data_IF_172867864597
#
_entry.id   IF_172867864597
#
_cell.length_a   1.000
_cell.length_b   1.000
_cell.length_c   1.000
_cell.angle_alpha   90.00
_cell.angle_beta   90.00
_cell.angle_gamma   90.00
#
_symmetry.space_group_name_H-M   'P 1'
#
loop_
_entity.id
_entity.type
_entity.pdbx_description
1 polymer ?
#
# COMPACT_ATOMS: atom_id res chain seq x y z
N UNK A 1 -2.25 24.33 -28.44
CA UNK A 1 -1.90 25.67 -27.69
C UNK A 1 -1.02 25.40 -26.27
N UNK A 2 -1.66 24.51 -25.29
CA UNK A 2 -0.74 24.06 -24.36
C UNK A 2 0.80 23.59 -24.68
N UNK A 3 1.05 23.00 -25.47
CA UNK A 3 2.29 22.46 -25.74
C UNK A 3 3.33 23.19 -25.82
N UNK A 4 3.64 24.44 -26.46
CA UNK A 4 4.63 25.47 -26.58
C UNK A 4 4.66 25.97 -24.93
N UNK A 5 3.62 26.21 -23.79
CA UNK A 5 3.77 26.55 -22.96
C UNK A 5 4.56 26.05 -21.55
N UNK A 6 4.26 24.44 -21.92
CA UNK A 6 5.10 23.40 -21.32
C UNK A 6 6.82 23.44 -21.44
N UNK A 7 6.73 23.53 -22.86
CA UNK A 7 8.56 23.84 -23.69
C UNK A 7 8.78 24.40 -23.45
N UNK A 8 8.62 25.77 -23.37
CA UNK A 8 9.06 27.06 -22.66
C UNK A 8 9.37 27.41 -21.16
N UNK A 9 8.82 26.62 -20.36
CA UNK A 9 8.54 26.82 -18.77
C UNK A 9 9.80 25.40 -18.55
N UNK A 10 9.72 24.45 -19.18
CA UNK A 10 10.16 23.29 -18.84
C UNK A 10 12.01 23.51 -19.26
N UNK A 11 12.42 24.31 -20.85
CA UNK A 11 13.38 24.93 -21.11
C UNK A 11 14.40 25.65 -19.57
N UNK A 12 13.60 26.80 -19.30
CA UNK A 12 13.84 27.15 -18.60
C UNK A 12 14.22 26.55 -16.84
N UNK A 13 13.19 25.90 -16.53
CA UNK A 13 13.20 25.16 -15.44
C UNK A 13 14.81 24.38 -15.74
N UNK A 14 15.04 23.58 -16.51
CA UNK A 14 16.26 22.51 -17.02
C UNK A 14 17.27 23.50 -16.88
N UNK A 15 17.43 24.73 -17.33
CA UNK A 15 18.40 25.84 -17.81
C UNK A 15 18.93 26.64 -15.99
N UNK A 16 17.98 26.45 -15.29
CA UNK A 16 18.31 27.05 -13.84
C UNK A 16 18.67 26.19 -13.10
N UNK A 17 18.13 24.59 -12.72
CA UNK A 17 19.00 23.82 -12.18
C UNK A 17 19.68 23.47 -12.66
N UNK A 18 20.33 23.77 -13.61
CA UNK A 18 22.09 23.29 -14.35
C UNK A 18 22.81 24.28 -13.56
N UNK A 19 22.09 25.56 -13.40
CA UNK A 19 23.09 26.74 -13.07
C UNK A 19 23.19 26.93 -11.15
N UNK A 20 22.23 26.45 -10.45
CA UNK A 20 22.04 26.06 -9.47
C UNK A 20 22.89 24.40 -8.74
N UNK A 21 22.82 23.75 -9.50
CA UNK A 21 23.38 22.46 -9.43
C UNK A 21 24.92 22.44 -9.06
N UNK A 22 25.72 23.83 -9.49
CA UNK A 22 27.17 23.93 -9.51
C UNK A 22 27.13 24.85 -8.42
N UNK A 23 26.60 25.41 -7.29
CA UNK A 23 26.63 25.14 -5.50
C UNK A 23 26.80 24.36 -4.50
N UNK A 24 27.70 23.87 -4.35
CA UNK A 24 28.10 22.52 -3.38
C UNK A 24 27.56 23.65 -2.42
N UNK A 25 26.82 23.30 -0.96
CA UNK A 25 26.26 23.87 -0.31
C UNK A 25 26.80 22.50 0.85
N UNK A 26 28.40 22.74 1.66
CA UNK A 26 29.33 21.95 2.33
C UNK A 26 28.26 21.92 3.90
N UNK A 27 27.44 22.89 4.24
CA UNK A 27 26.58 22.31 5.00
C UNK A 27 26.28 21.02 5.95
N UNK A 28 26.75 20.40 6.83
CA UNK A 28 25.95 19.40 7.58
C UNK A 28 24.26 19.32 6.93
N UNK A 29 23.67 18.08 6.77
CA UNK A 29 22.36 17.82 6.53
C UNK A 29 21.42 18.38 7.26
N UNK A 30 21.64 18.13 9.12
CA UNK A 30 21.02 19.11 10.31
C UNK A 30 21.21 20.55 9.43
N UNK A 31 22.64 21.18 9.53
CA UNK A 31 22.09 22.79 9.35
C UNK A 31 21.40 23.06 8.04
N UNK A 32 21.15 22.43 6.72
CA UNK A 32 20.47 22.49 5.72
C UNK A 32 18.97 22.68 6.11
N UNK A 33 18.08 21.41 7.11
CA UNK A 33 17.34 21.56 7.33
C UNK A 33 16.95 22.53 8.31
N UNK A 34 17.41 23.26 9.08
CA UNK A 34 17.75 24.45 10.16
C UNK A 34 17.58 25.34 9.39
N UNK A 35 18.27 25.83 7.70
CA UNK A 35 18.13 26.72 7.08
C UNK A 35 16.70 26.85 6.45
N UNK A 36 16.53 25.77 5.78
CA UNK A 36 15.01 25.35 5.49
C UNK A 36 14.04 25.95 5.73
N UNK A 37 14.18 25.18 7.15
CA UNK A 37 12.53 25.99 8.04
C UNK A 37 13.07 26.98 8.84
N UNK A 38 14.14 27.67 8.29
CA UNK A 38 13.77 29.31 8.31
C UNK A 38 13.76 30.37 7.46
N UNK A 39 14.46 29.63 5.94
CA UNK A 39 13.76 30.40 4.77
C UNK A 39 12.75 30.75 4.80
N UNK A 40 12.50 31.73 3.93
CA UNK A 40 11.25 32.96 3.73
C UNK A 40 11.10 32.66 2.01
N UNK A 41 11.48 32.35 1.21
CA UNK A 41 11.40 32.77 -0.18
C UNK A 41 11.38 31.21 -0.90
N UNK A 42 10.78 31.18 -2.11
CA UNK A 42 10.15 30.16 -2.46
C UNK A 42 11.61 29.66 -3.40
N UNK A 43 12.82 30.47 -3.86
CA UNK A 43 13.61 30.26 -5.12
C UNK A 43 14.82 29.58 -3.78
N UNK A 44 14.95 30.27 -2.83
CA UNK A 44 16.21 29.95 -1.67
C UNK A 44 15.87 28.65 -1.14
N UNK A 45 14.57 28.28 -0.64
CA UNK A 45 13.75 26.90 -0.48
C UNK A 45 13.97 26.08 -1.00
N UNK A 46 13.54 26.37 -2.31
CA UNK A 46 13.69 25.06 -3.73
C UNK A 46 15.21 24.40 -3.35
N UNK A 47 16.27 25.32 -3.73
CA UNK A 47 17.89 24.76 -3.67
C UNK A 47 18.04 24.11 -2.10
N UNK A 48 17.79 24.66 -1.11
CA UNK A 48 18.25 23.78 0.05
C UNK A 48 17.07 22.50 0.45
N UNK A 49 15.83 22.54 0.09
CA UNK A 49 15.22 21.18 -0.21
C UNK A 49 16.22 19.68 -0.67
N UNK A 50 16.33 20.40 -2.27
CA UNK A 50 17.12 20.13 -3.36
C UNK A 50 18.41 19.15 -2.60
N UNK A 51 19.54 20.52 -2.08
CA UNK A 51 20.54 20.10 -1.55
C UNK A 51 19.77 18.59 -0.34
N UNK A 52 19.03 18.91 0.22
CA UNK A 52 18.83 18.23 1.74
C UNK A 52 18.27 16.74 1.11
N UNK A 53 17.42 16.58 0.31
CA UNK A 53 16.98 15.65 -0.55
C UNK A 53 18.34 14.89 -1.14
N UNK A 54 19.07 15.56 -1.71
CA UNK A 54 20.34 14.71 -2.33
C UNK A 54 21.50 14.27 -1.39
N UNK A 55 21.58 15.14 -0.57
CA UNK A 55 22.48 14.81 0.70
C UNK A 55 22.00 13.30 1.39
N UNK A 56 20.70 12.97 1.39
CA UNK A 56 20.03 12.17 1.87
C UNK A 56 19.98 10.63 1.14
N UNK A 57 19.90 11.00 -0.44
CA UNK A 57 20.10 9.79 -1.18
C UNK A 57 21.39 9.28 -1.26
N UNK A 58 22.51 9.90 -0.89
CA UNK A 58 24.10 9.73 -0.76
C UNK A 58 24.58 8.93 0.42
N UNK A 59 23.87 8.93 1.56
CA UNK A 59 24.15 8.45 2.92
C UNK A 59 23.52 7.00 3.01
N UNK A 60 24.64 6.52 3.29
CA UNK A 60 24.05 4.82 4.34
C UNK A 60 23.64 4.43 4.97
N UNK A 61 23.20 3.61 5.41
CA UNK A 61 22.09 2.94 6.52
C UNK A 61 22.68 3.42 7.80
N UNK A 62 23.92 3.85 8.49
CA UNK A 62 24.43 4.65 9.80
C UNK A 62 23.99 5.92 9.58
N UNK A 63 24.20 6.53 8.51
CA UNK A 63 24.01 7.82 8.29
C UNK A 63 22.47 8.27 8.27
N UNK A 64 21.72 7.80 7.37
CA UNK A 64 19.92 7.59 7.33
C UNK A 64 19.78 7.19 8.84
N UNK A 65 19.92 6.50 9.77
CA UNK A 65 19.44 6.24 10.80
C UNK A 65 20.04 7.47 11.70
N UNK A 66 21.38 7.32 11.70
CA UNK A 66 21.36 9.25 12.58
C UNK A 66 20.62 10.47 12.11
N UNK A 67 20.41 10.71 11.07
CA UNK A 67 19.00 12.01 10.51
C UNK A 67 17.86 11.56 11.05
N UNK A 68 17.56 10.30 10.98
CA UNK A 68 15.81 9.94 11.51
C UNK A 68 16.36 10.02 12.67
N UNK A 69 17.37 9.87 13.54
CA UNK A 69 17.19 10.19 15.20
C UNK A 69 17.20 11.73 15.51
N UNK A 70 17.80 12.22 14.63
CA UNK A 70 18.10 14.18 14.09
C UNK A 70 16.61 14.48 14.16
N UNK A 71 16.00 14.02 13.40
CA UNK A 71 14.35 14.38 12.66
C UNK A 71 13.15 13.91 14.22
N UNK A 72 13.78 13.12 14.98
CA UNK A 72 12.92 12.69 16.41
C UNK A 72 13.58 13.33 17.49
N UNK A 73 14.32 13.85 17.63
CA UNK A 73 14.91 13.96 18.56
C UNK A 73 14.98 15.88 18.79
N UNK A 74 15.50 16.44 17.37
CA UNK A 74 16.38 18.07 17.40
C UNK A 74 14.75 18.54 16.55
N UNK A 75 13.86 17.82 16.04
CA UNK A 75 12.51 18.66 15.25
C UNK A 75 11.58 18.02 15.66
N UNK A 76 11.35 17.34 17.51
CA UNK A 76 10.31 16.71 18.19
C UNK A 76 9.46 18.08 18.44
N UNK A 77 8.76 17.30 18.91
CA UNK A 77 7.20 18.48 20.23
C UNK A 77 8.31 18.61 21.02
N UNK A 78 8.01 20.39 21.75
CA UNK A 78 8.41 20.54 23.00
C UNK A 78 7.40 20.45 24.21
N UNK A 79 7.29 19.68 24.72
CA UNK A 79 6.57 19.42 25.94
C UNK A 79 6.17 20.61 26.87
N UNK A 80 7.10 21.13 27.08
CA UNK A 80 7.09 22.49 27.70
C UNK A 80 6.25 23.20 26.95
N UNK A 81 6.87 23.67 25.92
CA UNK A 81 6.08 24.80 25.06
C UNK A 81 4.66 24.61 24.55
N UNK A 82 4.27 22.85 24.72
CA UNK A 82 2.60 22.58 24.28
C UNK A 82 1.96 22.94 25.83
N UNK A 83 2.77 21.99 26.84
CA UNK A 83 1.97 22.94 28.28
C UNK A 83 1.60 24.16 28.16
N UNK A 84 2.62 25.22 28.43
CA UNK A 84 2.34 26.69 28.57
C UNK A 84 1.42 27.15 27.06
N UNK A 85 1.11 26.71 25.59
CA UNK A 85 0.20 27.26 25.31
C UNK A 85 -0.70 26.46 25.81
N UNK A 86 -1.39 25.47 26.11
CA UNK A 86 -2.05 24.55 26.82
C UNK A 86 -3.05 25.89 27.85
N UNK A 87 -2.11 25.92 28.76
CA UNK A 87 -2.50 26.37 30.03
C UNK A 87 -3.34 27.80 29.83
N UNK A 88 -2.43 28.51 28.60
CA UNK A 88 -3.01 29.93 27.80
C UNK A 88 -4.55 29.72 26.78
N UNK A 89 -4.42 28.63 26.26
CA UNK A 89 -5.71 28.22 25.87
C UNK A 89 -6.76 27.86 26.73
N UNK A 90 -6.62 27.51 28.16
CA UNK A 90 -7.64 26.73 28.88
C UNK A 90 -7.95 28.12 29.96
N UNK A 91 -7.00 28.91 29.84
CA UNK A 91 -7.17 30.21 30.66
C UNK A 91 -8.14 31.37 30.00
N UNK A 92 -8.05 31.50 28.58
CA UNK A 92 -8.90 32.53 27.60
C UNK A 92 -8.98 31.93 26.37
N UNK A 93 -9.66 30.85 26.02
CA UNK A 93 -10.15 29.86 24.74
C UNK A 93 -10.46 31.08 23.79
N UNK A 94 -9.46 31.20 22.86
CA UNK A 94 -9.89 32.40 21.52
C UNK A 94 -8.92 31.74 20.15
N UNK A 95 -9.28 32.72 19.14
CA UNK A 95 -8.83 31.98 17.75
C UNK A 95 -7.07 32.15 18.32
N UNK A 96 -6.54 33.05 18.81
CA UNK A 96 -4.66 33.44 19.22
C UNK A 96 -4.55 32.34 19.84
N UNK A 97 -4.95 32.00 21.20
CA UNK A 97 -4.92 30.74 22.03
C UNK A 97 -4.89 29.37 21.60
N UNK A 98 -6.01 29.42 20.64
CA UNK A 98 -5.42 28.07 20.02
C UNK A 98 -4.55 28.16 18.90
N UNK A 99 -4.39 28.95 18.09
CA UNK A 99 -3.67 28.77 16.73
C UNK A 99 -1.76 28.63 17.47
N UNK A 100 -1.52 29.22 18.27
CA UNK A 100 -0.87 28.71 19.48
C UNK A 100 -0.47 27.38 20.00
N UNK A 101 -1.21 26.84 20.38
CA UNK A 101 -1.70 25.39 21.21
C UNK A 101 -1.33 24.45 19.53
N UNK A 102 -1.81 24.96 18.83
CA UNK A 102 -1.79 23.78 17.55
C UNK A 102 -0.74 24.05 17.29
N UNK A 103 0.21 25.29 16.87
CA UNK A 103 1.63 25.33 16.63
C UNK A 103 2.30 24.61 17.67
N UNK A 104 2.07 25.05 18.46
CA UNK A 104 3.22 24.26 19.93
C UNK A 104 3.30 22.29 19.83
N UNK A 105 1.63 21.76 19.68
CA UNK A 105 1.47 20.51 19.46
C UNK A 105 2.21 20.20 17.63
N UNK A 106 2.27 20.86 17.03
CA UNK A 106 3.12 19.83 15.69
C UNK A 106 4.51 20.13 15.32
N UNK A 107 5.35 19.27 15.29
CA UNK A 107 6.47 19.30 15.37
C UNK A 107 7.24 19.43 14.10
N UNK A 108 8.29 20.03 14.51
CA UNK A 108 8.96 21.49 13.47
C UNK A 108 9.20 20.46 12.05
N UNK A 109 9.39 18.71 12.20
CA UNK A 109 9.62 17.67 11.39
C UNK A 109 8.56 17.95 10.34
N UNK A 110 7.31 17.81 10.78
CA UNK A 110 6.13 17.93 9.49
C UNK A 110 6.09 19.11 8.40
N UNK A 111 6.88 20.32 9.17
CA UNK A 111 7.04 21.16 8.23
C UNK A 111 7.89 21.34 7.68
N UNK A 112 9.09 20.57 7.96
CA UNK A 112 10.47 20.61 6.92
C UNK A 112 9.81 19.64 6.18
N UNK A 113 9.41 18.21 5.74
CA UNK A 113 8.61 17.45 5.61
C UNK A 113 7.36 17.97 4.33
N UNK A 114 6.81 19.44 4.67
CA UNK A 114 5.92 19.69 3.74
C UNK A 114 7.03 20.69 2.73
N UNK A 115 7.64 21.64 3.21
CA UNK A 115 9.02 22.35 2.67
C UNK A 115 9.42 21.53 1.68
N UNK A 116 10.25 20.26 2.34
CA UNK A 116 11.02 19.15 0.92
C UNK A 116 9.93 19.13 -0.19
N UNK A 117 8.72 18.54 0.23
CA UNK A 117 8.09 18.55 -1.18
C UNK A 117 7.46 19.18 -2.06
N UNK A 118 8.28 20.82 -1.72
CA UNK A 118 7.80 22.01 -2.49
C UNK A 118 8.63 21.77 -4.09
N UNK A 119 9.42 21.19 -4.20
CA UNK A 119 10.30 20.95 -5.56
C UNK A 119 9.86 20.05 -6.41
N UNK A 120 9.84 19.83 -7.58
CA UNK A 120 9.64 18.76 -8.60
C UNK A 120 10.17 17.00 -7.96
N UNK A 121 9.43 16.09 -8.23
CA UNK A 121 9.89 15.07 -7.74
C UNK A 121 10.09 14.66 -6.14
N UNK A 122 10.13 15.74 -5.40
CA UNK A 122 10.04 15.04 -3.97
C UNK A 122 9.19 14.01 -3.04
N UNK A 123 8.53 13.87 -3.94
CA UNK A 123 7.37 13.06 -3.23
C UNK A 123 7.69 11.61 -3.19
N UNK A 124 8.20 11.39 -4.84
CA UNK A 124 9.31 10.27 -4.93
C UNK A 124 10.26 9.78 -3.66
N UNK A 125 10.93 10.70 -3.57
CA UNK A 125 11.94 10.54 -2.70
C UNK A 125 11.51 10.48 -1.16
N UNK A 126 10.57 11.24 -0.68
CA UNK A 126 9.98 11.23 0.21
C UNK A 126 9.34 9.89 0.70
N UNK A 127 9.00 8.92 -0.04
CA UNK A 127 8.14 7.63 -0.13
C UNK A 127 9.22 7.01 -0.42
N UNK A 128 10.54 6.87 -0.79
CA UNK A 128 11.59 6.54 -0.51
C UNK A 128 12.68 6.02 0.80
N UNK A 129 12.50 7.69 0.86
CA UNK A 129 12.43 8.00 2.97
C UNK A 129 12.01 7.58 3.80
N UNK A 130 10.56 7.03 3.55
CA UNK A 130 9.64 6.63 4.52
C UNK A 130 10.04 5.36 4.74
N UNK A 131 9.96 4.12 3.17
CA UNK A 131 11.07 2.85 3.02
C UNK A 131 11.58 2.47 4.08
N UNK A 132 12.65 3.55 3.70
CA UNK A 132 13.92 3.44 4.74
C UNK A 132 13.22 3.25 6.17
N UNK A 133 12.77 4.65 6.52
CA UNK A 133 12.56 4.25 7.82
C UNK A 133 11.87 3.39 8.23
N UNK A 134 10.92 2.58 7.61
CA UNK A 134 10.43 1.59 7.58
C UNK A 134 10.67 0.39 8.10
N UNK A 135 11.78 0.26 6.98
CA UNK A 135 12.93 -1.01 7.61
C UNK A 135 13.83 -0.93 8.53
N UNK A 136 14.28 0.43 9.49
CA UNK A 136 14.41 0.39 10.39
C UNK A 136 13.94 0.67 11.48
N UNK A 137 12.88 0.97 11.68
CA UNK A 137 11.80 0.94 12.74
C UNK A 137 11.86 -0.13 13.33
N UNK A 138 11.59 -1.57 12.76
CA UNK A 138 11.95 -2.95 13.85
C UNK A 138 13.10 -3.07 14.94
N UNK A 139 13.84 -2.32 14.43
CA UNK A 139 15.24 -2.30 15.38
C UNK A 139 15.61 -1.03 16.32
N UNK A 140 14.78 -0.10 15.55
CA UNK A 140 14.83 1.44 16.50
C UNK A 140 13.44 1.75 16.74
N UNK A 141 12.93 1.08 18.15
CA UNK A 141 11.32 1.69 18.02
C UNK A 141 11.15 2.96 18.29
N UNK A 142 12.05 3.82 18.79
CA UNK A 142 11.98 5.19 19.28
C UNK A 142 11.90 6.17 17.95
N UNK A 143 11.80 5.41 16.90
CA UNK A 143 11.58 6.43 15.36
C UNK A 143 10.33 6.32 15.18
N UNK A 144 9.13 5.38 15.72
CA UNK A 144 8.01 5.37 15.24
C UNK A 144 7.07 6.50 15.51
N UNK A 145 7.38 7.36 16.06
CA UNK A 145 6.85 8.73 16.56
C UNK A 145 6.84 9.37 14.28
N UNK A 146 7.94 9.27 14.05
CA UNK A 146 8.22 9.77 12.64
C UNK A 146 7.06 9.16 11.43
N UNK A 147 6.75 7.80 11.64
CA UNK A 147 5.86 7.17 10.92
C UNK A 147 4.69 7.77 11.05
N UNK A 148 4.54 8.45 11.88
CA UNK A 148 2.72 9.09 12.21
C UNK A 148 2.61 10.39 11.73
N UNK A 149 3.88 11.35 11.71
CA UNK A 149 3.78 12.22 10.86
C UNK A 149 3.84 12.09 9.08
N UNK A 150 4.66 11.04 8.73
CA UNK A 150 4.51 10.77 7.73
C UNK A 150 3.36 10.41 6.89
N UNK A 151 2.68 9.20 7.54
CA UNK A 151 1.53 8.78 7.24
C UNK A 151 0.48 9.77 6.99
N UNK A 152 0.33 10.84 8.47
CA UNK A 152 -0.39 12.16 8.65
C UNK A 152 -0.53 13.15 6.79
N UNK A 153 1.13 13.32 6.89
CA UNK A 153 1.33 13.82 5.49
C UNK A 153 0.63 13.15 4.42
N UNK A 154 1.07 11.95 4.18
CA UNK A 154 1.02 10.96 3.00
C UNK A 154 -0.39 10.90 2.85
N UNK A 155 -1.31 10.41 3.43
CA UNK A 155 -2.88 10.44 3.82
C UNK A 155 -3.30 11.95 2.95
N UNK A 156 -2.92 13.31 2.95
CA UNK A 156 -3.17 14.09 2.66
C UNK A 156 -2.92 14.26 1.16
N UNK A 157 -1.57 13.88 0.93
CA UNK A 157 -0.99 14.12 -0.47
C UNK A 157 -1.79 13.07 -1.25
N UNK A 158 -1.61 11.93 -0.82
CA UNK A 158 -2.18 10.32 -1.64
C UNK A 158 -3.56 10.50 -1.79
N UNK A 159 -4.52 11.80 -2.17
CA UNK A 159 -6.03 11.41 -2.07
C UNK A 159 -6.35 11.10 -3.08
N UNK A 160 -7.40 10.04 -2.68
CA UNK A 160 -8.36 8.71 -3.89
C UNK A 160 -8.57 9.84 -5.10
N UNK A 161 -9.68 10.96 -4.46
CA UNK A 161 -9.62 11.63 -5.83
C UNK A 161 -8.74 12.19 -6.74
N UNK A 162 -7.20 11.73 -6.98
CA UNK A 162 -6.66 11.94 -7.79
C UNK A 162 -5.59 10.61 -8.27
N UNK A 163 -6.25 9.33 -7.76
CA UNK A 163 -6.31 7.94 -8.54
C UNK A 163 -6.53 8.12 -9.53
N UNK A 164 -5.29 7.93 -10.62
CA UNK A 164 -6.37 7.42 -11.67
C UNK A 164 -5.69 5.67 -12.34
N UNK A 165 -6.59 4.71 -12.51
CA UNK A 165 -6.87 3.93 -13.02
C UNK A 165 -6.57 3.62 -14.49
N UNK A 166 -5.49 2.69 -14.72
CA UNK A 166 -5.51 2.39 -16.39
C UNK A 166 -4.96 1.43 -16.93
N UNK A 167 -5.40 0.81 -17.66
CA UNK A 167 -5.23 -0.92 -18.02
C UNK A 167 -3.35 -0.69 -18.97
N UNK A 168 -3.29 -1.97 -18.15
CA UNK A 168 -2.01 -2.30 -18.62
C UNK A 168 -1.73 -3.40 -19.07
N UNK A 169 -1.18 -3.18 -20.38
CA UNK A 169 -0.98 -4.25 -21.62
C UNK A 169 0.47 -4.17 -22.07
N UNK A 170 1.04 -5.32 -23.18
CA UNK A 170 1.81 -5.97 -23.48
C UNK A 170 2.48 -4.25 -24.92
N UNK A 171 1.11 -3.51 -25.00
CA UNK A 171 1.98 -2.38 -25.47
C UNK A 171 2.10 -0.90 -24.82
N UNK A 172 2.24 -1.29 -23.42
CA UNK A 172 2.17 -0.32 -22.41
C UNK A 172 3.99 0.01 -22.25
N UNK A 173 4.37 1.48 -22.16
CA UNK A 173 6.09 1.38 -22.17
C UNK A 173 6.60 0.50 -21.92
N UNK A 174 7.78 0.50 -22.10
CA UNK A 174 8.62 -1.15 -21.39
C UNK A 174 9.08 -0.41 -20.11
N UNK A 175 9.32 0.78 -19.99
CA UNK A 175 9.37 1.29 -18.29
C UNK A 175 8.74 0.69 -17.49
N UNK A 176 7.38 1.11 -17.67
CA UNK A 176 6.13 0.68 -16.59
C UNK A 176 6.65 -1.07 -16.63
N UNK A 177 6.84 -1.62 -17.43
CA UNK A 177 6.50 -3.14 -17.56
C UNK A 177 7.42 -3.35 -16.87
N UNK A 178 8.80 -2.77 -17.02
CA UNK A 178 9.83 -3.36 -16.17
C UNK A 178 9.89 -2.88 -14.52
N UNK A 179 8.87 -2.22 -14.38
CA UNK A 179 8.67 -1.88 -13.08
C UNK A 179 7.30 -2.64 -12.05
N UNK A 180 6.57 -3.21 -13.33
CA UNK A 180 5.70 -4.34 -12.69
C UNK A 180 6.17 -5.86 -12.24
N UNK A 181 7.62 -6.20 -13.11
CA UNK A 181 7.77 -7.03 -12.74
C UNK A 181 9.22 -7.09 -11.63
N UNK A 182 9.47 -5.94 -11.02
CA UNK A 182 10.43 -5.34 -10.09
C UNK A 182 9.34 -5.38 -8.89
N UNK A 183 8.23 -5.09 -8.83
CA UNK A 183 6.94 -4.87 -7.80
C UNK A 183 6.03 -6.11 -7.73
N UNK A 184 6.28 -6.99 -8.30
CA UNK A 184 5.37 -8.30 -8.44
C UNK A 184 5.38 -8.89 -6.93
N UNK A 185 4.82 -8.69 -5.92
CA UNK A 185 5.03 -9.41 -4.36
C UNK A 185 4.19 -10.59 -4.05
N UNK A 186 3.17 -10.90 -5.40
CA UNK A 186 2.56 -12.41 -4.46
C UNK A 186 3.22 -13.41 -5.32
N UNK A 187 2.94 -13.02 -6.46
CA UNK A 187 3.95 -14.01 -7.54
C UNK A 187 4.70 -13.63 -8.53
N UNK A 188 6.09 -14.12 -8.01
CA UNK A 188 7.34 -13.10 -8.55
C UNK A 188 7.02 -13.65 -10.40
N UNK A 189 7.31 -13.10 -10.98
CA UNK A 189 7.94 -12.73 -12.22
C UNK A 189 9.41 -12.85 -12.83
N UNK A 190 9.72 -14.12 -13.05
CA UNK A 190 11.09 -14.42 -13.19
C UNK A 190 11.41 -13.32 -14.52
N UNK A 191 10.87 -13.14 -15.73
CA UNK A 191 11.30 -12.82 -17.25
C UNK A 191 10.29 -12.52 -17.79
N UNK A 192 10.90 -11.68 -18.96
CA UNK A 192 9.85 -10.72 -19.68
C UNK A 192 9.09 -12.11 -20.52
N UNK A 193 9.23 -13.16 -20.86
CA UNK A 193 8.60 -13.95 -21.50
C UNK A 193 7.34 -13.99 -20.17
N UNK A 194 7.38 -14.46 -19.01
CA UNK A 194 6.31 -15.19 -17.90
C UNK A 194 5.32 -13.60 -17.70
N UNK A 195 5.85 -12.18 -17.93
CA UNK A 195 5.12 -11.34 -17.74
C UNK A 195 4.21 -11.32 -19.03
N UNK A 196 4.92 -11.37 -20.26
CA UNK A 196 4.03 -11.59 -21.50
C UNK A 196 2.90 -12.42 -21.21
N UNK A 197 3.49 -13.80 -20.93
CA UNK A 197 1.89 -14.82 -20.66
C UNK A 197 1.48 -14.38 -19.46
N UNK A 198 1.00 -13.70 -18.86
CA UNK A 198 0.61 -12.68 -18.06
C UNK A 198 -0.57 -11.35 -18.54
N UNK A 199 0.33 -10.78 -19.48
CA UNK A 199 -0.53 -9.59 -19.89
C UNK A 199 -0.99 -9.32 -21.29
N UNK A 200 -0.26 -10.86 -22.05
CA UNK A 200 -0.86 -10.59 -23.87
C UNK A 200 -2.30 -11.08 -24.34
N UNK A 201 -2.50 -12.54 -23.57
CA UNK A 201 -3.43 -13.23 -23.87
C UNK A 201 -4.76 -12.28 -23.87
N UNK A 202 -5.45 -12.64 -24.14
CA UNK A 202 -6.98 -12.20 -23.85
C UNK A 202 -8.06 -12.54 -22.58
N UNK A 203 -7.54 -13.08 -22.02
CA UNK A 203 -7.87 -13.89 -20.80
C UNK A 203 -7.00 -13.44 -19.95
N UNK A 204 -6.41 -12.56 -20.13
CA UNK A 204 -5.82 -11.91 -18.85
C UNK A 204 -5.43 -10.11 -18.71
N UNK A 205 -6.16 -9.73 -18.00
CA UNK A 205 -5.82 -8.55 -17.51
C UNK A 205 -5.33 -7.68 -16.60
N UNK A 206 -4.29 -6.80 -16.84
CA UNK A 206 -3.91 -5.78 -15.80
C UNK A 206 -4.19 -4.30 -15.79
N UNK A 207 -4.33 -3.92 -14.17
CA UNK A 207 -4.20 -2.43 -14.20
C UNK A 207 -3.71 -2.32 -13.13
N UNK A 208 -3.03 -0.38 -13.25
CA UNK A 208 -2.55 0.08 -12.26
C UNK A 208 -2.77 1.39 -11.75
N UNK A 209 -2.72 1.62 -10.66
CA UNK A 209 -3.03 2.81 -10.37
C UNK A 209 -2.12 3.75 -10.08
N UNK A 210 -2.52 5.24 -10.65
CA UNK A 210 -0.81 5.83 -10.99
C UNK A 210 -1.93 7.50 -9.95
N UNK A 211 -0.95 8.12 -9.60
CA UNK A 211 -0.96 9.54 -8.80
C UNK A 211 0.28 10.59 -9.46
N UNK A 212 -0.83 11.66 -9.72
CA UNK A 212 0.49 12.87 -10.44
C UNK A 212 1.34 13.22 -9.75
N UNK A 213 1.37 13.13 -8.49
CA UNK A 213 3.05 13.38 -7.80
C UNK A 213 3.78 12.38 -7.65
N UNK A 214 3.69 11.13 -8.56
CA UNK A 214 4.64 9.82 -8.47
C UNK A 214 4.71 9.86 -10.20
N UNK A 215 4.21 11.05 -11.04
CA UNK A 215 4.71 10.44 -12.42
C UNK A 215 4.46 9.03 -12.89
N UNK A 216 4.91 8.87 -14.02
CA UNK A 216 4.59 7.18 -14.19
C UNK A 216 4.95 5.94 -13.62
N UNK A 217 5.05 5.97 -12.13
CA UNK A 217 5.22 5.37 -10.90
C UNK A 217 3.98 4.53 -10.54
N UNK A 218 3.72 3.09 -10.85
CA UNK A 218 2.37 2.50 -10.40
C UNK A 218 2.76 2.64 -8.78
N UNK A 219 1.51 2.89 -8.39
CA UNK A 219 1.08 2.76 -6.75
C UNK A 219 0.81 1.42 -5.94
N UNK A 220 0.25 0.85 -7.31
CA UNK A 220 -0.91 -0.40 -6.97
C UNK A 220 -1.05 -1.23 -8.27
N UNK A 221 -0.70 -1.86 -8.59
CA UNK A 221 -1.25 -2.78 -9.53
C UNK A 221 -2.12 -4.27 -9.21
N UNK A 222 -3.22 -4.91 -10.54
CA UNK A 222 -4.06 -5.53 -10.17
C UNK A 222 -3.83 -6.41 -11.25
N UNK A 223 -3.25 -8.39 -11.42
CA UNK A 223 -3.67 -8.59 -12.26
C UNK A 223 -5.02 -10.06 -12.33
N UNK A 224 -5.42 -9.63 -12.99
CA UNK A 224 -6.98 -10.52 -12.85
C UNK A 224 -6.74 -11.57 -14.45
N UNK A 225 -7.49 -12.87 -14.24
CA UNK A 225 -7.54 -13.81 -14.95
C UNK A 225 -9.09 -13.91 -15.06
N UNK A 226 -9.16 -13.93 -17.00
CA UNK A 226 -10.79 -14.03 -17.00
C UNK A 226 -10.92 -15.72 -17.43
N UNK A 227 -11.76 -15.96 -16.55
CA UNK A 227 -11.52 -17.69 -16.50
C UNK A 227 -13.29 -18.23 -16.29
N UNK A 228 -13.48 -19.85 -16.63
CA UNK A 228 -14.78 -20.49 -16.42
C UNK A 228 -14.56 -21.21 -15.05
N UNK A 229 -15.29 -20.56 -14.01
CA UNK A 229 -15.79 -21.01 -12.57
C UNK A 229 -14.68 -20.28 -12.28
N UNK A 230 -15.07 -20.66 -10.33
CA UNK A 230 -13.95 -20.18 -9.48
C UNK A 230 -12.83 -20.82 -9.36
N UNK A 231 -11.43 -20.50 -9.65
CA UNK A 231 -10.32 -21.04 -9.25
C UNK A 231 -9.93 -21.48 -7.87
N UNK A 232 -9.00 -22.56 -7.61
CA UNK A 232 -8.81 -23.09 -5.98
C UNK A 232 -6.78 -23.54 -6.43
N UNK A 233 -6.52 -23.11 -7.35
CA UNK A 233 -4.44 -23.06 -7.38
C UNK A 233 -4.20 -22.15 -7.87
N UNK A 234 -3.13 -21.76 -7.87
CA UNK A 234 -2.50 -20.32 -8.63
C UNK A 234 -1.68 -21.35 -9.56
N UNK A 235 -0.90 -22.39 -9.31
CA UNK A 235 -0.56 -23.56 -10.27
C UNK A 235 -0.92 -23.29 -11.62
N UNK A 236 -2.13 -24.39 -11.40
CA UNK A 236 -3.22 -24.64 -12.42
C UNK A 236 -3.81 -23.15 -13.00
N UNK A 237 -3.82 -21.69 -12.65
CA UNK A 237 -3.94 -20.60 -12.96
C UNK A 237 -2.77 -19.55 -14.24
N UNK A 238 -1.59 -19.88 -13.55
CA UNK A 238 0.11 -19.52 -14.12
C UNK A 238 0.21 -20.48 -14.48
N UNK A 239 -0.55 -21.66 -15.00
CA UNK A 239 0.56 -22.87 -15.95
C UNK A 239 1.00 -22.43 -17.16
N UNK A 240 1.85 -22.73 -18.21
CA UNK A 240 2.79 -22.30 -19.33
C UNK A 240 1.77 -23.19 -20.14
N UNK A 241 1.19 -24.32 -19.38
CA UNK A 241 0.57 -25.40 -20.55
C UNK A 241 -1.08 -25.35 -20.54
N UNK A 242 -1.57 -24.10 -20.32
CA UNK A 242 -3.14 -23.54 -20.01
C UNK A 242 -3.56 -23.53 -21.20
N UNK A 243 -4.58 -23.85 -21.79
CA UNK A 243 -5.81 -23.09 -22.57
C UNK A 243 -5.67 -21.76 -22.12
N UNK A 244 -5.04 -21.02 -23.61
CA UNK A 244 -5.86 -19.39 -23.60
C UNK A 244 -7.24 -19.66 -24.21
N UNK A 245 -8.33 -18.48 -23.03
CA UNK A 245 -9.55 -18.45 -23.70
C UNK A 245 -9.69 -16.91 -24.06
N UNK A 246 -10.86 -17.36 -25.42
CA UNK A 246 -11.18 -16.15 -25.82
C UNK A 246 -11.78 -15.16 -23.87
N UNK A 247 -11.86 -14.01 -24.49
CA UNK A 247 -12.58 -13.52 -23.41
C UNK A 247 -14.06 -13.36 -23.45
N UNK A 248 -15.00 -13.83 -24.57
CA UNK A 248 -16.23 -14.08 -24.56
C UNK A 248 -16.78 -15.09 -24.44
N UNK A 249 -15.73 -16.36 -23.91
CA UNK A 249 -15.99 -17.65 -23.66
C UNK A 249 -15.61 -17.75 -21.67
N UNK A 250 -15.32 -16.88 -21.26
CA UNK A 250 -15.36 -16.63 -19.81
C UNK A 250 -16.43 -15.74 -18.91
N UNK A 251 -16.70 -16.55 -17.97
CA UNK A 251 -17.65 -15.72 -16.82
C UNK A 251 -17.10 -15.77 -15.66
N UNK A 252 -15.99 -15.90 -15.20
CA UNK A 252 -15.83 -15.11 -13.85
C UNK A 252 -14.31 -14.31 -14.16
N UNK A 253 -14.03 -12.91 -13.42
CA UNK A 253 -12.74 -12.61 -12.95
C UNK A 253 -12.54 -12.72 -11.77
N UNK A 254 -10.94 -13.10 -11.57
CA UNK A 254 -10.14 -13.83 -10.44
C UNK A 254 -8.70 -12.72 -10.36
N UNK A 255 -8.93 -12.16 -9.49
CA UNK A 255 -8.24 -11.08 -9.04
C UNK A 255 -6.59 -12.35 -8.30
N UNK A 256 -5.59 -12.46 -8.89
CA UNK A 256 -4.82 -13.46 -8.02
C UNK A 256 -3.80 -12.74 -7.85
N UNK A 257 -3.09 -11.59 -8.12
CA UNK A 257 -2.46 -10.34 -7.47
C UNK A 257 -2.85 -8.72 -7.44
N UNK A 258 -2.68 -8.40 -6.03
CA UNK A 258 -2.48 -7.35 -6.15
C UNK A 258 -1.43 -6.71 -5.18
N UNK A 259 -1.17 -5.91 -5.63
CA UNK A 259 0.87 -5.37 -5.31
C UNK A 259 0.54 -3.85 -4.94
N UNK A 260 1.40 -3.63 -3.98
CA UNK A 260 1.70 -2.34 -3.40
C UNK A 260 2.79 -2.08 -3.67
N UNK A 261 3.25 -1.21 -5.03
CA UNK A 261 4.92 -0.96 -5.72
C UNK A 261 5.71 -0.50 -4.40
N UNK A 262 4.84 0.40 -3.67
CA UNK A 262 5.46 1.53 -2.79
C UNK A 262 5.94 1.12 -1.61
N UNK A 263 6.60 0.65 -1.12
CA UNK A 263 6.61 0.14 0.75
C UNK A 263 6.88 1.48 1.42
N UNK A 264 7.02 2.65 0.96
CA UNK A 264 6.77 3.83 1.57
C UNK A 264 5.52 4.44 1.38
N UNK A 265 4.51 3.86 0.75
CA UNK A 265 3.34 3.79 0.83
C UNK A 265 2.65 2.85 1.75
N UNK A 266 3.10 1.78 2.37
CA UNK A 266 2.63 0.91 3.31
C UNK A 266 2.05 1.53 4.43
N UNK A 267 0.35 1.20 4.70
CA UNK A 267 -0.39 1.56 6.04
C UNK A 267 -1.20 3.17 4.98
N UNK A 268 -0.79 3.65 4.07
CA UNK A 268 -1.87 4.55 3.52
C UNK A 268 -2.34 3.82 2.74
N UNK A 269 -3.99 4.62 3.57
CA UNK A 269 -5.48 3.92 2.32
C UNK A 269 -5.45 4.61 1.07
N UNK A 270 -5.55 3.99 0.08
CA UNK A 270 -5.97 4.77 -1.13
C UNK A 270 -7.55 4.69 -1.11
N UNK A 271 -8.09 4.81 0.13
CA UNK A 271 -9.80 4.42 -0.12
C UNK A 271 -10.12 2.70 -0.06
N UNK A 272 -11.41 2.24 0.10
CA UNK A 272 -11.82 1.27 -0.32
C UNK A 272 -12.71 0.86 -1.60
N UNK A 273 -12.36 1.44 -2.34
CA UNK A 273 -13.40 1.02 -3.94
C UNK A 273 -12.04 1.51 -4.70
N UNK A 274 -10.54 0.69 -4.65
CA UNK A 274 -10.03 0.21 -5.53
C UNK A 274 -10.44 -1.05 -6.43
N UNK A 275 -10.55 -2.28 -5.45
CA UNK A 275 -10.95 -3.41 -6.43
C UNK A 275 -12.46 -3.05 -7.08
N UNK A 276 -13.21 -2.16 -6.53
CA UNK A 276 -14.85 -1.44 -6.88
C UNK A 276 -14.77 -1.36 -8.61
N UNK A 277 -13.56 -0.12 -8.56
CA UNK A 277 -13.44 0.23 -9.76
C UNK A 277 -13.37 -0.31 -10.92
N UNK A 278 -12.15 -1.39 -10.73
CA UNK A 278 -11.93 -2.69 -11.70
C UNK A 278 -13.01 -3.35 -11.79
N UNK A 279 -13.79 -3.76 -10.81
CA UNK A 279 -14.81 -4.89 -10.80
C UNK A 279 -15.83 -4.29 -11.89
N UNK A 280 -16.23 -2.77 -11.97
CA UNK A 280 -17.07 -1.88 -12.70
C UNK A 280 -16.31 -2.04 -14.31
N UNK A 281 -15.03 -1.77 -14.01
CA UNK A 281 -14.59 -1.54 -15.95
C UNK A 281 -14.70 -2.95 -16.65
N UNK A 282 -14.17 -4.10 -15.59
CA UNK A 282 -14.08 -5.44 -16.44
C UNK A 282 -15.97 -5.94 -16.26
N UNK A 283 -16.75 -5.33 -15.44
CA UNK A 283 -18.28 -5.55 -16.10
C UNK A 283 -18.56 -4.81 -17.13
N UNK A 284 -18.58 -3.47 -17.20
CA UNK A 284 -18.38 -2.68 -18.47
C UNK A 284 -17.82 -3.05 -19.68
N UNK A 285 -16.80 -4.26 -19.56
CA UNK A 285 -16.16 -4.62 -20.91
C UNK A 285 -16.34 -5.92 -21.00
N UNK A 286 -16.55 -6.47 -20.49
CA UNK A 286 -17.49 -8.02 -20.23
C UNK A 286 -18.29 -8.17 -19.75
N UNK A 287 -19.89 -8.05 -20.57
CA UNK A 287 -20.85 -7.98 -19.70
C UNK A 287 -21.25 -9.70 -19.57
N UNK A 288 -20.54 -10.46 -19.62
CA UNK A 288 -20.74 -11.69 -19.69
C UNK A 288 -19.93 -12.42 -18.24
N UNK A 289 -19.22 -11.96 -17.83
CA UNK A 289 -18.44 -11.86 -16.24
C UNK A 289 -19.42 -11.38 -15.30
N UNK A 290 -19.80 -12.26 -14.65
CA UNK A 290 -20.93 -12.53 -13.94
C UNK A 290 -20.27 -12.46 -12.25
N UNK A 291 -18.87 -13.29 -12.10
CA UNK A 291 -18.53 -13.53 -10.83
C UNK A 291 -17.09 -12.71 -10.72
N UNK A 292 -17.07 -12.19 -10.02
CA UNK A 292 -15.64 -11.30 -9.28
C UNK A 292 -15.29 -12.19 -8.57
N UNK A 293 -13.72 -12.62 -8.02
CA UNK A 293 -13.43 -13.24 -6.87
C UNK A 293 -12.14 -13.16 -6.86
N UNK A 294 -11.23 -13.13 -6.04
CA UNK A 294 -10.04 -13.27 -5.56
C UNK A 294 -9.45 -14.70 -5.39
N UNK A 295 -8.17 -14.99 -5.82
CA UNK A 295 -7.39 -16.03 -5.48
C UNK A 295 -6.30 -15.48 -4.50
N UNK A 296 -6.44 -15.38 -3.32
CA UNK A 296 -5.59 -14.26 -2.30
C UNK A 296 -4.84 -15.36 -1.35
N UNK A 297 -3.41 -15.01 -1.09
CA UNK A 297 -2.75 -15.25 -0.43
C UNK A 297 -3.11 -15.39 1.65
N UNK A 298 -3.18 -16.31 2.23
CA UNK A 298 -3.28 -15.93 3.73
C UNK A 298 -2.28 -15.44 4.71
N UNK A 299 -1.64 -14.59 4.84
CA UNK A 299 0.34 -14.21 5.46
C UNK A 299 0.14 -14.10 6.55
N UNK A 300 0.80 -15.16 7.07
CA UNK A 300 0.79 -15.21 8.63
C UNK A 300 -0.34 -16.06 9.38
N UNK A 301 -0.96 -16.94 8.98
CA UNK A 301 -1.52 -18.61 9.07
C UNK A 301 -0.52 -18.92 9.70
N UNK A 302 0.53 -19.74 9.27
CA UNK A 302 1.50 -20.57 9.70
C UNK A 302 2.16 -19.78 10.73
N UNK A 303 2.39 -18.73 10.65
CA UNK A 303 3.13 -18.13 12.56
C UNK A 303 2.24 -18.34 13.36
N UNK A 304 0.90 -17.61 13.21
CA UNK A 304 -0.25 -17.47 14.07
C UNK A 304 -0.63 -19.73 14.58
N UNK A 305 -0.93 -20.33 13.54
CA UNK A 305 -1.16 -21.71 13.90
C UNK A 305 0.22 -21.96 14.82
N UNK A 306 1.15 -21.87 14.34
CA UNK A 306 2.38 -22.36 15.36
C UNK A 306 2.46 -21.99 16.59
N UNK A 307 2.25 -20.24 16.65
CA UNK A 307 2.52 -20.01 17.85
C UNK A 307 0.73 -20.57 18.98
N UNK A 308 0.47 -21.04 18.48
CA UNK A 308 -1.32 -21.36 18.98
C UNK A 308 -1.02 -22.98 19.34
N UNK A 309 0.26 -23.83 18.54
CA UNK A 309 0.87 -25.38 18.78
C UNK A 309 -0.29 -26.14 17.85
N UNK A 310 -0.73 -25.11 17.01
CA UNK A 310 -1.59 -26.25 15.70
C UNK A 310 -0.32 -26.60 14.92
N UNK A 311 -0.69 -27.85 14.25
CA UNK A 311 0.07 -28.16 12.55
C UNK A 311 -0.91 -27.40 11.33
N UNK A 312 -0.16 -27.04 10.20
CA UNK A 312 -1.01 -26.76 9.51
C UNK A 312 -0.23 -28.12 8.20
N UNK A 313 0.35 -28.77 8.80
CA UNK A 313 1.17 -30.02 8.10
C UNK A 313 -0.22 -31.62 8.34
N UNK A 314 -0.80 -31.46 6.98
CA UNK A 314 -2.01 -32.84 7.54
C UNK A 314 -3.09 -32.79 6.49
N UNK A 315 -4.25 -33.20 6.59
CA UNK A 315 -5.53 -33.52 6.06
C UNK A 315 -6.09 -31.86 5.65
N UNK A 316 -6.51 -31.80 3.99
CA UNK A 316 -6.76 -30.90 3.37
C UNK A 316 -8.29 -30.05 4.07
N UNK A 317 -8.83 -30.90 4.67
CA UNK A 317 -10.05 -30.47 5.85
C UNK A 317 -9.59 -29.91 6.83
N UNK A 318 -8.86 -30.08 7.41
CA UNK A 318 -8.37 -29.55 8.54
C UNK A 318 -7.21 -28.21 8.37
N UNK A 319 -6.90 -28.34 7.25
CA UNK A 319 -5.97 -27.01 6.80
C UNK A 319 -7.39 -25.88 6.87
N UNK A 320 -8.60 -26.14 6.02
CA UNK A 320 -9.31 -25.28 5.15
C UNK A 320 -9.88 -24.95 6.47
N UNK A 321 -10.54 -26.23 7.43
CA UNK A 321 -11.49 -25.14 8.87
C UNK A 321 -10.26 -24.16 9.31
N UNK A 322 -8.83 -24.64 9.65
CA UNK A 322 -8.05 -24.02 10.55
C UNK A 322 -7.92 -22.62 10.15
N UNK A 323 -7.71 -22.76 8.91
CA UNK A 323 -7.58 -20.83 7.54
C UNK A 323 -9.09 -20.43 7.77
N UNK A 324 -9.70 -21.13 7.88
CA UNK A 324 -11.53 -20.42 7.66
C UNK A 324 -11.53 -19.74 8.88
N UNK A 325 -11.07 -20.50 10.03
CA UNK A 325 -11.15 -20.08 11.96
C UNK A 325 -10.75 -18.50 11.81
N UNK A 326 -9.05 -18.95 11.56
CA UNK A 326 -7.89 -17.72 11.52
C UNK A 326 -8.76 -16.36 10.54
N UNK A 327 -9.20 -16.59 9.39
CA UNK A 327 -10.10 -15.56 8.41
C UNK A 327 -11.45 -15.10 8.96
N UNK A 328 -11.93 -15.34 10.28
CA UNK A 328 -12.99 -15.12 10.45
C UNK A 328 -13.47 -14.92 12.23
N UNK A 329 -12.36 -15.75 13.20
CA UNK A 329 -12.70 -15.55 14.27
C UNK A 329 -11.31 -14.83 14.85
N UNK A 330 -10.60 -15.07 14.58
CA UNK A 330 -9.13 -14.39 15.04
C UNK A 330 -9.01 -13.31 14.74
N UNK A 331 -9.02 -12.28 15.72
CA UNK A 331 -8.92 -10.86 15.90
C UNK A 331 -7.29 -10.65 16.25
N UNK A 332 -7.09 -8.90 16.10
CA UNK A 332 -6.21 -8.09 16.28
C UNK A 332 -6.96 -7.25 18.15
N UNK A 333 -5.77 -6.78 18.60
CA UNK A 333 -6.59 -6.02 19.84
C UNK A 333 -7.74 -4.86 19.58
N UNK A 334 -7.67 -4.58 17.84
CA UNK A 334 -8.10 -3.26 17.70
C UNK A 334 -10.35 -3.87 16.94
N UNK A 335 -9.85 -5.26 17.01
CA UNK A 335 -11.05 -5.86 16.92
C UNK A 335 -11.22 -6.41 15.44
N UNK A 336 -10.42 -6.16 14.40
CA UNK A 336 -10.26 -6.65 13.07
C UNK A 336 -9.55 -7.77 13.16
N UNK A 337 -10.02 -8.11 11.82
CA UNK A 337 -9.10 -9.81 11.60
C UNK A 337 -7.83 -9.68 11.48
N UNK A 338 -6.89 -10.69 11.85
CA UNK A 338 -5.16 -10.79 12.18
C UNK A 338 -5.00 -10.67 10.91
N UNK A 339 -5.19 -11.05 9.87
CA UNK A 339 -4.68 -11.80 8.70
C UNK A 339 -4.98 -10.02 7.79
N UNK A 340 -3.77 -9.76 7.41
CA UNK A 340 -3.62 -7.84 6.56
C UNK A 340 -4.56 -8.29 4.92
N UNK A 341 -4.77 -9.46 4.47
CA UNK A 341 -5.14 -9.55 3.42
C UNK A 341 -6.97 -9.84 3.69
N UNK A 342 -7.63 -10.49 4.06
CA UNK A 342 -8.81 -10.21 4.83
C UNK A 342 -9.25 -9.04 5.30
N UNK A 343 -8.36 -8.31 5.82
CA UNK A 343 -8.56 -6.30 6.07
C UNK A 343 -8.74 -5.92 5.16
N UNK A 344 -7.90 -6.04 3.91
CA UNK A 344 -8.23 -5.83 2.79
C UNK A 344 -8.81 -5.66 2.14
N UNK A 345 -9.45 -7.03 1.56
CA UNK A 345 -10.56 -7.35 0.71
C UNK A 345 -11.90 -7.43 1.45
N UNK A 346 -12.47 -7.31 3.16
CA UNK A 346 -13.68 -6.98 3.59
C UNK A 346 -13.33 -5.87 3.97
N UNK A 347 -12.73 -4.99 3.97
CA UNK A 347 -12.14 -3.27 3.89
C UNK A 347 -12.99 -2.99 2.57
N UNK A 348 -12.83 -3.90 1.23
CA UNK A 348 -13.07 -3.74 -0.22
C UNK A 348 -14.69 -3.96 -0.33
N UNK A 349 -15.49 -4.09 0.72
CA UNK A 349 -16.83 -5.28 0.63
C UNK A 349 -16.31 -6.49 0.35
N UNK A 350 -15.70 -7.31 0.13
CA UNK A 350 -15.70 -8.44 -0.67
C UNK A 350 -16.43 -9.15 0.46
N UNK A 351 -16.96 -10.56 0.20
CA UNK A 351 -17.14 -11.64 1.37
C UNK A 351 -15.90 -12.71 1.27
N UNK A 352 -15.96 -13.50 2.75
CA UNK A 352 -15.32 -14.62 2.24
C UNK A 352 -16.03 -15.65 1.50
N UNK A 353 -15.72 -16.34 0.57
CA UNK A 353 -16.03 -17.18 -0.52
C UNK A 353 -15.63 -18.85 -0.24
N UNK A 354 -14.67 -18.72 -0.46
CA UNK A 354 -14.15 -20.16 -0.49
C UNK A 354 -12.68 -20.20 0.01
N UNK A 355 -12.30 -21.53 0.68
CA UNK A 355 -10.77 -21.46 1.29
C UNK A 355 -10.47 -22.98 0.74
N UNK A 356 -8.96 -22.86 0.61
CA UNK A 356 -8.65 -23.96 0.26
C UNK A 356 -7.15 -25.05 0.58
N UNK A 357 -7.07 -25.55 0.24
CA UNK A 357 -5.82 -26.31 0.92
C UNK A 357 -5.39 -26.78 -0.70
N UNK A 358 -3.59 -26.97 -0.23
CA UNK A 358 -2.92 -27.00 -1.77
C UNK A 358 -3.35 -26.15 -2.73
N UNK A 359 -3.27 -25.00 -2.78
CA UNK A 359 -3.85 -23.78 -3.36
C UNK A 359 -2.74 -23.11 -3.94
N UNK A 360 -1.59 -22.66 -3.18
CA UNK A 360 -0.22 -22.36 -3.46
C UNK A 360 0.86 -23.37 -3.54
N UNK A 361 0.85 -24.40 -3.53
CA UNK A 361 2.25 -24.91 -3.40
C UNK A 361 3.61 -24.43 -3.29
N UNK A 362 3.81 -23.00 -3.92
CA UNK A 362 5.30 -22.23 -4.37
C UNK A 362 5.80 -22.48 -2.21
N UNK A 363 7.46 -22.60 -2.60
CA UNK A 363 7.94 -22.21 -1.19
C UNK A 363 7.03 -21.39 -0.35
N UNK A 364 7.15 -19.94 -1.23
CA UNK A 364 6.16 -18.69 -0.43
C UNK A 364 4.99 -19.15 0.22
N UNK A 365 3.96 -19.65 -0.62
CA UNK A 365 2.91 -20.48 -0.76
C UNK A 365 3.00 -21.10 1.04
N UNK A 366 4.09 -22.15 0.76
CA UNK A 366 4.32 -22.75 2.36
C UNK A 366 4.53 -22.20 3.58
N UNK A 367 5.36 -21.70 3.54
CA UNK A 367 6.24 -20.93 4.33
C UNK A 367 4.95 -19.64 4.90
N UNK A 368 3.94 -19.49 4.07
CA UNK A 368 2.91 -18.20 4.81
C UNK A 368 2.06 -18.92 5.18
N UNK A 369 1.38 -20.15 4.63
CA UNK A 369 0.11 -20.67 5.33
C UNK A 369 0.22 -22.11 5.16
N UNK A 370 1.13 -22.91 4.61
CA UNK A 370 1.02 -23.82 4.89
C UNK A 370 0.30 -24.33 3.01
N UNK A 371 0.35 -23.48 2.11
CA UNK A 371 -0.27 -23.30 0.99
C UNK A 371 -1.39 -23.16 0.98
N UNK A 372 -2.29 -22.83 1.50
CA UNK A 372 -3.56 -22.51 2.12
C UNK A 372 -3.76 -21.46 1.33
N UNK A 373 -5.39 -20.90 0.52
CA UNK A 373 -5.37 -19.46 -0.15
C UNK A 373 -6.88 -19.73 0.49
N UNK A 374 -7.69 -18.39 -0.31
CA UNK A 374 -8.57 -18.03 0.10
C UNK A 374 -9.40 -17.13 -1.44
N UNK A 375 -10.12 -17.62 -1.73
CA UNK A 375 -11.42 -16.41 -2.36
C UNK A 375 -11.98 -15.39 -1.77
N UNK A 376 -11.79 -14.24 -2.03
CA UNK A 376 -12.49 -13.33 -1.83
C UNK A 376 -13.62 -13.01 -2.64
N UNK A 377 -15.20 -13.17 -2.51
CA UNK A 377 -16.25 -12.75 -3.56
C UNK A 377 -16.61 -11.07 -3.47
N UNK A 378 -16.72 -10.62 -4.46
CA UNK A 378 -17.17 -9.21 -4.35
C UNK A 378 -18.19 -9.27 -5.63
N UNK A 379 -19.74 -9.20 -4.70
CA UNK A 379 -21.11 -9.33 -5.15
C UNK A 379 -21.22 -8.02 -5.19
N UNK A 380 -21.69 -6.94 -6.78
CA UNK A 380 -22.14 -6.01 -6.91
C UNK A 380 -22.64 -5.03 -6.38
N UNK A 381 -23.88 -5.83 -5.90
CA UNK A 381 -25.09 -5.33 -4.98
C UNK A 381 -24.65 -5.36 -3.90
N UNK A 382 -23.70 -6.32 -2.97
CA UNK A 382 -23.41 -6.16 -1.72
C UNK A 382 -22.45 -5.37 -1.34
N UNK A 383 -21.68 -5.47 -2.39
CA UNK A 383 -20.12 -4.16 -1.87
C UNK A 383 -20.61 -3.03 -1.03
N UNK A 384 -21.92 -2.17 -1.22
CA UNK A 384 -21.63 -1.22 0.00
C UNK A 384 -22.40 -1.39 1.49
N UNK A 385 -23.18 -2.22 1.28
CA UNK A 385 -23.34 -3.47 2.80
C UNK A 385 -22.45 -3.99 3.31
N UNK A 386 -21.72 -4.68 2.43
CA UNK A 386 -20.37 -5.52 3.38
C UNK A 386 -19.30 -4.25 3.96
N UNK A 387 -19.40 -3.51 2.94
CA UNK A 387 -18.26 -2.03 3.27
C UNK A 387 -18.45 -1.62 4.74
N UNK A 388 -19.76 -1.59 4.65
CA UNK A 388 -20.19 -0.63 5.81
C UNK A 388 -20.71 -1.18 7.08
N UNK A 389 -21.12 -2.88 6.82
CA UNK A 389 -21.17 -3.37 8.30
C UNK A 389 -19.59 -3.76 8.96
N UNK A 390 -18.10 -4.09 7.97
CA UNK A 390 -17.22 -3.58 8.36
C UNK A 390 -16.71 -2.76 8.34
N UNK A 391 -16.32 -1.89 8.12
CA UNK A 391 -16.06 -0.54 8.76
C UNK A 391 -16.56 -0.60 10.11
N UNK A 392 -17.89 -0.41 10.02
CA UNK A 392 -18.98 0.15 11.33
C UNK A 392 -19.31 -0.78 12.52
N UNK A 393 -19.01 -2.13 12.50
CA UNK A 393 -19.48 -3.56 13.09
C UNK A 393 -18.44 -4.27 13.26
N UNK A 394 -16.95 -3.83 11.80
CA UNK A 394 -16.27 -5.02 12.30
C UNK A 394 -16.72 -6.31 12.26
N UNK A 395 -17.55 -6.55 11.52
CA UNK A 395 -19.02 -7.68 10.79
C UNK A 395 -17.66 -8.71 9.97
N UNK A 396 -17.29 -9.33 10.12
CA UNK A 396 -16.78 -10.45 8.71
C UNK A 396 -18.23 -11.11 8.08
N UNK A 397 -18.33 -10.89 6.72
CA UNK A 397 -18.91 -11.13 5.63
C UNK A 397 -18.40 -12.59 5.53
N UNK A 398 -19.02 -13.82 5.01
CA UNK A 398 -18.55 -15.22 5.06
C UNK A 398 -19.66 -16.10 4.54
N UNK A 399 -19.30 -17.00 3.46
CA UNK A 399 -20.26 -17.93 3.08
C UNK A 399 -20.27 -18.90 4.42
N UNK A 400 -21.59 -19.62 4.12
CA UNK A 400 -22.30 -20.73 4.91
C UNK A 400 -21.19 -21.74 5.28
N UNK A 401 -20.61 -21.92 4.10
CA UNK A 401 -19.56 -23.41 3.64
C UNK A 401 -17.89 -22.76 5.04
N UNK A 402 -17.81 -21.59 4.86
CA UNK A 402 -16.85 -21.14 5.37
C UNK A 402 -17.44 -20.71 7.04
N UNK A 403 -18.24 -20.59 7.44
CA UNK A 403 -18.58 -20.45 8.02
C UNK A 403 -18.83 -21.75 9.01
N UNK A 404 -18.98 -22.61 8.43
CA UNK A 404 -19.38 -24.22 9.07
C UNK A 404 -17.64 -24.97 8.75
N UNK A 405 -16.64 -24.37 8.02
CA UNK A 405 -15.49 -25.09 8.43
C UNK A 405 -14.94 -24.13 9.39
N UNK A 406 -15.08 -23.57 10.06
CA UNK A 406 -14.41 -22.02 10.81
C UNK A 406 -15.30 -22.81 12.41
N UNK A 407 -16.45 -23.59 12.27
CA UNK A 407 -16.71 -24.06 13.34
C UNK A 407 -16.00 -25.59 14.01
N UNK A 408 -15.76 -25.80 13.08
CA UNK A 408 -14.80 -27.87 13.20
C UNK A 408 -13.90 -27.60 14.04
N UNK A 409 -13.10 -25.95 13.95
CA UNK A 409 -12.45 -25.82 14.64
C UNK A 409 -12.24 -24.82 16.24
N UNK A 410 -12.14 -25.60 17.49
CA UNK A 410 -12.37 -24.63 18.09
C UNK A 410 -10.95 -24.03 18.78
N UNK A 411 -11.05 -22.39 18.38
CA UNK A 411 -10.07 -21.85 19.59
C UNK A 411 -10.66 -20.98 20.43
N UNK A 412 -9.71 -21.00 21.16
CA UNK A 412 -9.91 -20.10 22.27
C UNK A 412 -9.57 -19.20 22.46
N UNK A 413 -10.47 -18.07 22.46
CA UNK A 413 -10.30 -16.67 22.17
C UNK A 413 -8.81 -16.02 23.23
N UNK A 414 -8.20 -15.28 22.18
CA UNK A 414 -6.77 -15.25 23.04
C UNK A 414 -7.48 -14.81 24.52
N UNK A 415 -6.32 -15.07 25.90
CA UNK A 415 -7.03 -14.11 26.84
C UNK A 415 -6.44 -12.93 26.82
N UNK A 416 -7.32 -12.35 27.34
CA UNK A 416 -7.51 -10.36 27.61
C UNK A 416 -6.16 -10.11 28.37
#
# INVERSE_FOLDING_TARGET
MRYFGDLISNVFDRRYSSFLAGQSDDRPINELCEALLGSRGEISGGSLARCVLERYGEMDASEKGAFFHYLCDGLGISPQEVFRALESYQAHPSRSTYKAFSAASEPRRQELIRRLNRIEDATRDLVAMRADLLAMMPNHPRLAPLDVDFKHLFASWFNLGFLMLRPINWNSPAAILEKIIAYEAVHMIESWEDLRRRMQPEDRRCFAFFHPAMGDEPLIFVEVALTKGVPHSIQHLLSDTREELAAHDTDTAVFYSISNCQPGLAGISFGNSLIKQVVADLAREFPQVRQFVTLSPIPGLRAWAEGAGLSLAGDPEEVRSLASCYLTQVKRADGLPLDPVARFHLGNGAYIHAVHAEADTSENGLRQSGGAMVNYCYDLAQIPQNHESFVGQQRVAASKDVVNLAQKTPVQPAGD
#
